data_IF_569730450164
#
_entry.id   IF_569730450164
#
_cell.length_a   1.000
_cell.length_b   1.000
_cell.length_c   1.000
_cell.angle_alpha   90.00
_cell.angle_beta   90.00
_cell.angle_gamma   90.00
#
_symmetry.space_group_name_H-M   'P 1'
#
loop_
_entity.id
_entity.type
_entity.pdbx_description
1 polymer ?
#
# COMPACT_ATOMS: atom_id res chain seq x y z
N UNK A 1 23.34 -8.29 -20.84
CA UNK A 1 22.47 -9.17 -22.28
C UNK A 1 22.02 -7.36 -23.08
N UNK A 2 22.48 -6.82 -23.91
CA UNK A 2 22.37 -5.61 -24.89
C UNK A 2 21.03 -5.41 -24.93
N UNK A 3 20.34 -4.92 -24.64
CA UNK A 3 18.70 -4.45 -25.10
C UNK A 3 18.70 -3.90 -26.74
N UNK A 4 19.98 -3.25 -26.76
CA UNK A 4 19.81 -2.73 -28.68
C UNK A 4 20.25 -3.49 -29.85
N UNK A 5 20.62 -4.63 -29.23
CA UNK A 5 21.23 -5.55 -30.59
C UNK A 5 19.90 -6.07 -31.37
N UNK A 6 19.66 -5.53 -32.52
CA UNK A 6 18.39 -5.77 -33.51
C UNK A 6 18.50 -7.47 -33.77
N UNK A 7 18.01 -7.73 -33.41
CA UNK A 7 17.40 -9.12 -34.08
C UNK A 7 15.83 -9.11 -33.50
N UNK A 8 14.93 -9.54 -34.85
CA UNK A 8 13.53 -9.77 -34.43
C UNK A 8 13.10 -10.86 -33.43
N UNK A 9 14.04 -11.58 -32.73
CA UNK A 9 13.63 -12.72 -31.76
C UNK A 9 12.92 -12.18 -30.97
N UNK A 10 11.75 -12.41 -30.25
CA UNK A 10 11.53 -12.81 -28.83
C UNK A 10 12.90 -12.77 -27.68
N UNK A 11 13.04 -11.63 -26.45
CA UNK A 11 13.98 -12.39 -26.05
C UNK A 11 13.16 -11.99 -24.39
N UNK A 12 13.80 -13.39 -23.48
CA UNK A 12 13.76 -13.33 -22.31
C UNK A 12 14.30 -12.08 -21.46
N UNK A 13 13.35 -11.60 -20.56
CA UNK A 13 14.24 -10.09 -19.85
C UNK A 13 13.99 -10.40 -18.10
N UNK A 14 14.55 -9.68 -17.59
CA UNK A 14 14.32 -9.79 -15.94
C UNK A 14 12.61 -8.70 -15.72
N UNK A 15 12.01 -8.90 -15.37
CA UNK A 15 10.58 -8.25 -14.76
C UNK A 15 10.81 -7.20 -14.21
N UNK A 16 12.14 -6.54 -13.01
CA UNK A 16 12.24 -5.51 -12.97
C UNK A 16 12.10 -4.42 -13.54
N UNK A 17 12.22 -4.33 -14.56
CA UNK A 17 11.95 -3.23 -15.48
C UNK A 17 10.55 -2.63 -15.39
N UNK A 18 9.82 -3.66 -16.12
CA UNK A 18 8.65 -3.78 -16.33
C UNK A 18 7.73 -3.21 -14.85
N UNK A 19 8.14 -3.97 -13.67
CA UNK A 19 7.47 -4.04 -12.83
C UNK A 19 8.14 -2.22 -12.07
N UNK A 20 9.12 -1.68 -12.57
CA UNK A 20 9.18 -0.50 -12.06
C UNK A 20 8.30 0.23 -12.86
N UNK A 21 8.16 0.49 -14.08
CA UNK A 21 6.64 0.99 -15.05
C UNK A 21 5.56 1.14 -14.45
N UNK A 22 5.20 0.08 -13.78
CA UNK A 22 4.06 -0.57 -13.53
C UNK A 22 3.86 0.32 -11.86
N UNK A 23 5.13 0.46 -11.31
CA UNK A 23 5.23 1.48 -10.00
C UNK A 23 4.67 2.81 -10.64
N UNK A 24 5.55 3.34 -11.28
CA UNK A 24 5.95 4.37 -11.75
C UNK A 24 4.19 5.25 -12.60
N UNK A 25 3.61 4.36 -13.36
CA UNK A 25 2.53 4.45 -13.98
C UNK A 25 1.12 4.78 -12.55
N UNK A 26 1.38 3.70 -12.22
CA UNK A 26 0.44 3.73 -10.69
C UNK A 26 0.62 4.56 -9.64
N UNK A 27 1.73 5.13 -9.65
CA UNK A 27 1.28 6.08 -8.92
C UNK A 27 1.13 7.21 -9.22
N UNK A 28 1.90 7.65 -10.48
CA UNK A 28 1.36 9.11 -11.39
C UNK A 28 0.24 9.27 -12.24
N UNK A 29 -0.69 7.83 -11.76
CA UNK A 29 -1.89 7.96 -12.86
C UNK A 29 -3.24 9.00 -11.85
N UNK A 30 -2.78 8.91 -10.82
CA UNK A 30 -3.70 10.30 -10.07
C UNK A 30 -3.45 10.89 -8.57
N UNK A 31 -3.85 11.86 -8.10
CA UNK A 31 -3.86 11.79 -6.66
C UNK A 31 -3.99 11.04 -5.76
N UNK A 32 -2.99 10.64 -5.44
CA UNK A 32 -2.83 9.39 -4.03
C UNK A 32 -2.88 8.16 -4.75
N UNK A 33 -2.60 8.14 -6.11
CA UNK A 33 -2.05 6.78 -6.68
C UNK A 33 -1.11 5.73 -6.22
N UNK A 34 0.26 6.22 -5.49
CA UNK A 34 0.93 5.62 -4.25
C UNK A 34 0.64 4.94 -3.55
N UNK A 35 -0.84 4.87 -3.17
CA UNK A 35 -1.53 4.23 -1.89
C UNK A 35 -2.13 2.96 -2.72
N UNK A 36 -2.14 2.67 -4.18
CA UNK A 36 -3.08 2.41 -4.79
C UNK A 36 -1.93 0.76 -4.85
N UNK A 37 -2.47 -0.57 -4.70
CA UNK A 37 -1.53 -1.39 -4.68
C UNK A 37 -0.87 -1.75 -6.27
N UNK A 38 -0.16 -1.46 -6.83
CA UNK A 38 0.49 -1.48 -8.35
C UNK A 38 0.19 -3.28 -8.72
N UNK A 39 -0.83 -4.14 -8.36
CA UNK A 39 -1.09 -5.33 -9.19
C UNK A 39 -2.66 -5.47 -9.33
N UNK A 40 -3.05 -6.51 -9.86
CA UNK A 40 -4.48 -7.54 -10.37
C UNK A 40 -3.71 -6.56 -12.15
N UNK A 41 -5.56 -7.03 -12.30
CA UNK A 41 -5.54 -7.06 -13.62
C UNK A 41 -5.95 -5.37 -14.39
N UNK A 42 -6.05 -4.58 -13.24
CA UNK A 42 -6.23 -3.04 -13.68
C UNK A 42 -4.90 -2.40 -13.48
N UNK A 43 -4.58 -1.89 -12.29
CA UNK A 43 -3.18 -1.53 -12.21
C UNK A 43 -1.92 -1.81 -12.51
N UNK A 44 -1.78 -3.27 -12.57
CA UNK A 44 -0.65 -4.20 -12.44
C UNK A 44 -0.37 -4.58 -13.53
N UNK A 45 -0.53 -4.43 -14.89
CA UNK A 45 -0.59 -4.63 -15.81
C UNK A 45 0.73 -4.33 -16.47
N UNK A 46 1.54 -5.66 -17.06
CA UNK A 46 2.38 -5.33 -17.65
C UNK A 46 2.41 -5.23 -19.10
N UNK A 47 2.83 -3.71 -19.68
CA UNK A 47 2.62 -3.58 -21.10
C UNK A 47 4.15 -3.78 -21.60
N UNK A 48 3.72 -4.19 -23.10
CA UNK A 48 4.69 -4.75 -24.05
C UNK A 48 5.21 -5.94 -23.19
N UNK A 49 4.68 -6.62 -22.98
CA UNK A 49 5.09 -7.89 -22.55
C UNK A 49 4.12 -8.96 -23.28
N UNK A 50 5.04 -10.02 -24.16
CA UNK A 50 4.21 -10.98 -24.91
C UNK A 50 3.93 -12.38 -24.24
N UNK A 51 4.39 -12.45 -23.22
CA UNK A 51 4.37 -13.89 -22.68
C UNK A 51 5.35 -14.02 -21.42
N UNK A 52 5.38 -14.80 -20.38
CA UNK A 52 6.03 -15.64 -19.82
C UNK A 52 6.90 -16.28 -19.97
N UNK A 53 8.23 -16.28 -19.59
CA UNK A 53 9.08 -17.83 -20.09
C UNK A 53 8.23 -19.13 -19.37
N UNK A 54 7.53 -18.77 -18.18
CA UNK A 54 7.19 -20.22 -17.94
C UNK A 54 5.61 -19.78 -17.67
N UNK A 55 4.64 -21.05 -17.78
CA UNK A 55 3.26 -20.92 -17.04
C UNK A 55 3.16 -21.56 -16.07
N UNK A 56 4.13 -22.24 -15.35
CA UNK A 56 3.83 -22.78 -14.24
C UNK A 56 2.96 -21.94 -12.59
N UNK A 57 3.63 -20.89 -13.02
CA UNK A 57 2.18 -19.82 -11.73
C UNK A 57 0.66 -20.19 -11.96
N UNK A 58 0.38 -20.69 -13.17
CA UNK A 58 -0.87 -21.63 -13.61
C UNK A 58 -1.51 -21.91 -12.67
N UNK A 59 -0.84 -23.17 -12.36
CA UNK A 59 -0.72 -23.84 -11.51
C UNK A 59 -0.76 -23.17 -9.87
N UNK A 60 -1.56 -23.52 -9.17
CA UNK A 60 -2.03 -23.31 -8.12
C UNK A 60 -1.51 -24.15 -7.01
N UNK A 61 -0.92 -24.89 -7.20
CA UNK A 61 -0.02 -25.55 -6.34
C UNK A 61 1.02 -25.46 -6.23
N UNK A 62 2.00 -24.92 -7.58
CA UNK A 62 2.86 -24.09 -7.67
C UNK A 62 3.27 -23.21 -6.83
N UNK A 63 2.15 -22.12 -7.42
CA UNK A 63 1.68 -20.64 -6.89
C UNK A 63 1.91 -20.61 -5.58
N UNK A 64 1.47 -21.91 -4.66
CA UNK A 64 1.03 -21.57 -3.27
C UNK A 64 2.30 -22.47 -2.26
N UNK A 65 3.49 -22.99 -3.63
CA UNK A 65 4.50 -22.91 -2.79
C UNK A 65 5.05 -21.60 -2.85
N UNK A 66 5.34 -20.89 -3.63
CA UNK A 66 6.21 -19.72 -3.50
C UNK A 66 5.33 -18.30 -2.39
N UNK A 67 3.73 -18.21 -2.86
CA UNK A 67 3.77 -17.05 -2.20
C UNK A 67 3.40 -16.96 -0.53
N UNK A 68 3.62 -17.94 -0.10
CA UNK A 68 4.07 -17.89 1.72
C UNK A 68 4.86 -17.15 1.99
N UNK A 69 6.45 -17.52 0.66
CA UNK A 69 7.95 -17.05 0.98
C UNK A 69 7.99 -15.74 0.37
N UNK A 70 6.63 -14.74 0.22
CA UNK A 70 6.60 -13.26 0.04
C UNK A 70 7.21 -12.88 -1.59
N UNK A 71 7.26 -13.63 -2.05
CA UNK A 71 7.32 -13.56 -3.68
C UNK A 71 6.21 -13.52 -4.10
N UNK A 72 6.35 -12.38 -4.85
CA UNK A 72 4.83 -11.91 -5.72
C UNK A 72 5.08 -12.68 -6.83
N UNK A 73 4.09 -13.38 -7.57
CA UNK A 73 4.04 -14.10 -8.84
C UNK A 73 3.68 -13.15 -10.11
N UNK A 74 3.60 -13.27 -11.53
CA UNK A 74 3.87 -12.58 -12.24
C UNK A 74 2.73 -13.64 -13.08
N UNK A 75 1.50 -13.17 -13.53
CA UNK A 75 0.73 -14.10 -13.97
C UNK A 75 -0.21 -13.50 -15.15
N UNK A 76 -1.15 -14.44 -16.30
CA UNK A 76 -2.06 -14.03 -17.00
C UNK A 76 -3.10 -14.65 -17.14
N UNK A 77 -4.46 -14.32 -17.18
CA UNK A 77 -5.33 -15.36 -17.43
C UNK A 77 -5.71 -15.29 -19.17
N UNK A 78 -6.41 -16.50 -19.48
CA UNK A 78 -6.57 -16.42 -21.09
C UNK A 78 -7.54 -14.95 -21.09
N UNK A 79 -7.19 -14.13 -22.37
CA UNK A 79 -8.05 -12.95 -22.92
C UNK A 79 -7.32 -11.75 -21.73
N UNK A 80 -6.58 -12.32 -20.57
CA UNK A 80 -6.42 -10.39 -20.00
C UNK A 80 -4.68 -10.47 -20.18
N UNK A 81 -4.09 -9.46 -20.21
CA UNK A 81 -2.76 -8.85 -20.31
C UNK A 81 -2.21 -9.49 -19.39
N UNK A 82 -0.94 -9.75 -19.39
CA UNK A 82 0.21 -10.31 -18.08
C UNK A 82 0.28 -9.11 -17.47
N UNK A 83 0.15 -9.39 -15.97
CA UNK A 83 -0.12 -8.46 -14.87
C UNK A 83 0.55 -9.00 -13.50
N UNK A 84 0.98 -8.26 -12.71
CA UNK A 84 1.69 -8.31 -11.40
C UNK A 84 0.43 -9.13 -10.51
N UNK A 85 0.53 -10.57 -9.76
CA UNK A 85 -0.49 -11.48 -8.64
C UNK A 85 -0.27 -11.30 -7.42
N UNK A 86 0.11 -10.30 -6.88
CA UNK A 86 0.40 -9.96 -5.14
C UNK A 86 1.20 -8.98 -5.06
N UNK A 87 1.08 -8.13 -3.44
CA UNK A 87 1.44 -6.78 -3.56
C UNK A 87 2.19 -7.46 -2.24
N UNK A 88 2.60 -8.22 -1.79
CA UNK A 88 3.83 -8.58 -0.70
C UNK A 88 5.06 -7.77 -0.15
N UNK A 89 5.11 -7.41 0.28
CA UNK A 89 7.18 -7.18 0.91
C UNK A 89 7.50 -8.10 1.22
N UNK A 90 9.15 -8.41 1.44
CA UNK A 90 9.83 -9.59 1.52
C UNK A 90 10.00 -9.48 3.69
N UNK A 91 9.26 -8.80 3.98
CA UNK A 91 9.32 -8.78 5.42
C UNK A 91 8.04 -8.42 5.92
N UNK A 92 6.97 -9.87 6.34
CA UNK A 92 5.73 -9.90 6.83
C UNK A 92 5.61 -9.50 8.19
N UNK A 93 6.63 -9.56 9.28
CA UNK A 93 6.01 -9.16 10.77
C UNK A 93 6.50 -7.81 10.58
N UNK A 94 5.99 -7.15 9.84
CA UNK A 94 7.19 -5.33 9.86
C UNK A 94 5.51 -4.44 9.75
N UNK A 95 5.77 -2.82 10.46
CA UNK A 95 4.94 -1.90 9.58
C UNK A 95 4.90 -1.88 8.28
N UNK A 96 3.53 -1.81 7.95
CA UNK A 96 3.36 -1.44 6.45
C UNK A 96 3.63 -3.26 5.26
N UNK A 97 3.14 -4.70 5.80
CA UNK A 97 3.70 -5.49 5.42
C UNK A 97 3.21 -5.70 3.78
N UNK A 98 2.46 -4.78 2.96
CA UNK A 98 2.58 -4.89 1.48
C UNK A 98 3.06 -3.95 1.18
N UNK A 99 3.66 -4.09 -0.20
CA UNK A 99 4.24 -3.16 -1.36
C UNK A 99 3.52 -1.51 -1.14
N UNK A 100 2.02 -1.39 -1.27
CA UNK A 100 1.20 -0.11 -1.37
C UNK A 100 1.50 0.76 -0.02
N UNK A 101 1.12 -0.16 1.21
CA UNK A 101 1.23 0.20 2.43
C UNK A 101 2.43 1.10 2.26
N UNK A 102 3.93 0.58 2.19
CA UNK A 102 5.44 0.34 2.81
C UNK A 102 5.50 1.75 1.63
N UNK A 103 5.11 1.68 0.43
CA UNK A 103 5.55 3.33 -0.78
C UNK A 103 4.98 4.04 -0.01
N UNK A 104 3.32 4.34 0.29
CA UNK A 104 2.64 5.31 0.91
C UNK A 104 3.41 5.70 1.95
N UNK A 105 3.76 4.97 2.89
CA UNK A 105 4.38 5.23 4.54
C UNK A 105 5.88 6.10 3.88
N UNK A 106 6.56 5.70 3.21
CA UNK A 106 7.57 6.34 2.50
C UNK A 106 7.46 7.46 2.12
N UNK A 107 6.46 7.88 0.97
CA UNK A 107 5.67 8.77 0.64
C UNK A 107 5.79 10.05 1.44
N UNK A 108 4.78 9.88 2.71
CA UNK A 108 4.35 10.38 3.52
C UNK A 108 5.89 10.69 4.44
N UNK A 109 6.30 9.88 4.96
CA UNK A 109 7.74 10.33 5.84
C UNK A 109 9.05 11.12 4.77
N UNK A 110 9.12 10.86 3.74
CA UNK A 110 9.80 12.11 2.85
C UNK A 110 9.58 13.77 2.78
N UNK A 111 8.23 13.34 2.64
CA UNK A 111 7.36 14.51 1.96
C UNK A 111 7.01 15.41 3.88
N UNK A 112 7.07 14.73 4.70
CA UNK A 112 7.11 15.34 5.75
C UNK A 112 8.77 15.99 6.34
N UNK A 113 9.48 15.17 5.86
CA UNK A 113 10.96 15.33 6.18
C UNK A 113 11.80 16.96 5.49
N UNK A 114 10.79 16.84 4.30
CA UNK A 114 11.24 18.22 3.23
C UNK A 114 10.36 19.35 4.23
N UNK A 115 9.10 18.87 4.21
CA UNK A 115 7.98 20.11 4.61
C UNK A 115 8.15 20.89 6.41
N UNK A 116 9.25 19.84 6.60
CA UNK A 116 9.88 20.24 8.30
C UNK A 116 10.98 21.04 8.36
N UNK A 117 11.77 21.14 7.37
CA UNK A 117 13.23 21.99 7.24
C UNK A 117 12.77 23.18 7.66
N UNK A 118 12.03 24.10 7.40
CA UNK A 118 11.95 25.41 8.06
C UNK A 118 12.22 25.49 9.70
N UNK A 119 11.67 24.09 10.45
CA UNK A 119 12.06 23.75 11.93
C UNK A 119 13.64 23.48 12.03
N UNK A 120 14.30 23.38 11.09
CA UNK A 120 15.81 23.05 11.65
C UNK A 120 16.27 24.66 11.92
N UNK A 121 17.38 24.54 12.92
CA UNK A 121 18.19 25.71 13.23
C UNK A 121 17.38 26.38 14.36
N UNK A 122 15.88 26.33 14.69
CA UNK A 122 14.95 27.36 15.12
C UNK A 122 15.21 26.85 16.97
N UNK A 123 14.93 28.13 17.57
CA UNK A 123 14.78 28.04 18.97
C UNK A 123 13.86 26.77 19.64
N UNK A 124 13.95 25.55 19.84
CA UNK A 124 12.51 24.49 20.62
C UNK A 124 11.61 25.22 21.43
N UNK A 125 10.88 26.30 20.96
CA UNK A 125 9.62 26.79 22.22
C UNK A 125 8.42 25.81 21.25
N UNK A 126 7.03 26.48 22.67
CA UNK A 126 5.73 25.64 22.63
C UNK A 126 5.42 26.04 21.23
N UNK A 127 5.43 27.55 20.73
CA UNK A 127 5.24 28.13 19.67
C UNK A 127 5.82 27.18 18.24
N UNK A 128 7.24 26.82 18.33
CA UNK A 128 7.40 26.12 17.46
C UNK A 128 6.87 25.02 17.13
N UNK A 129 6.82 23.97 18.27
CA UNK A 129 6.51 22.57 18.29
C UNK A 129 4.37 22.71 18.00
N UNK A 130 4.47 23.77 18.45
CA UNK A 130 3.02 23.43 17.59
C UNK A 130 2.77 24.13 16.08
N UNK A 131 3.37 24.88 15.51
CA UNK A 131 3.97 25.15 14.13
C UNK A 131 4.40 23.70 13.27
N UNK A 132 5.20 23.45 13.47
CA UNK A 132 5.45 21.92 13.30
C UNK A 132 3.98 20.86 13.24
N UNK A 133 3.13 20.71 14.60
CA UNK A 133 2.02 20.03 14.57
C UNK A 133 1.13 20.13 13.51
N UNK A 134 0.57 21.52 13.48
CA UNK A 134 -0.26 21.88 12.28
C UNK A 134 0.19 21.63 10.95
N UNK A 135 1.98 22.07 10.50
CA UNK A 135 1.80 21.88 9.50
C UNK A 135 1.96 20.24 9.22
N UNK A 136 2.09 19.29 9.85
CA UNK A 136 2.08 17.84 9.47
C UNK A 136 0.16 17.39 9.67
N UNK A 137 -0.46 18.09 10.55
CA UNK A 137 -1.83 17.71 10.27
C UNK A 137 -2.73 18.19 9.08
N UNK A 138 -2.23 19.44 8.95
CA UNK A 138 -2.57 20.02 7.52
C UNK A 138 -2.24 19.12 6.39
N UNK A 139 -1.19 18.86 5.89
CA UNK A 139 -0.32 17.77 5.05
C UNK A 139 -1.48 16.33 5.28
N UNK A 140 -1.11 15.73 6.13
CA UNK A 140 -2.16 13.91 6.34
C UNK A 140 -3.47 14.65 6.26
N UNK A 141 -4.51 15.74 6.58
CA UNK A 141 -5.41 15.59 6.18
C UNK A 141 -5.59 15.92 4.55
N UNK A 142 -4.61 16.29 3.60
CA UNK A 142 -4.64 16.51 2.00
C UNK A 142 -4.27 14.86 2.15
N UNK A 143 -3.81 14.31 2.40
CA UNK A 143 -3.44 12.55 2.13
C UNK A 143 -4.22 11.81 2.64
N UNK A 144 -5.19 12.24 3.63
CA UNK A 144 -6.99 11.76 3.94
C UNK A 144 -7.57 11.87 2.79
N UNK A 145 -7.90 13.09 2.45
CA UNK A 145 -8.67 13.35 1.11
C UNK A 145 -8.37 12.40 -0.21
N UNK A 146 -6.72 12.20 -0.27
CA UNK A 146 -6.52 11.66 -1.26
C UNK A 146 -6.86 9.75 -1.16
N UNK A 147 -7.19 9.80 -0.30
CA UNK A 147 -7.70 8.20 0.00
C UNK A 147 -6.52 7.49 0.46
N UNK A 148 -5.28 8.06 1.29
CA UNK A 148 -4.17 7.49 1.75
C UNK A 148 -4.31 6.14 3.10
N UNK A 149 -5.70 6.75 3.65
CA UNK A 149 -6.03 6.04 4.82
C UNK A 149 -7.35 4.83 4.95
N UNK A 150 -7.52 3.97 5.31
CA UNK A 150 -8.35 3.30 5.81
C UNK A 150 -10.14 3.38 6.12
N UNK A 151 -9.87 4.69 6.45
CA UNK A 151 -11.12 5.00 7.52
C UNK A 151 -11.40 6.24 7.06
N UNK A 152 -12.81 6.19 7.29
CA UNK A 152 -13.32 7.26 6.47
C UNK A 152 -13.21 8.81 7.76
N UNK A 153 -12.81 8.61 8.90
CA UNK A 153 -12.77 10.29 9.49
C UNK A 153 -11.06 10.65 10.35
N UNK A 154 -10.60 11.20 9.78
CA UNK A 154 -10.01 12.07 10.24
C UNK A 154 -8.68 11.19 11.84
N UNK A 155 -9.23 11.65 12.56
CA UNK A 155 -9.32 11.24 13.85
C UNK A 155 -8.75 10.09 14.29
N UNK A 156 -9.26 8.49 13.20
CA UNK A 156 -9.30 7.28 13.05
C UNK A 156 -8.06 7.39 12.25
N UNK A 157 -7.66 8.09 11.27
CA UNK A 157 -6.88 7.49 10.27
C UNK A 157 -5.36 7.99 10.38
N UNK A 158 -5.37 8.94 11.33
CA UNK A 158 -3.91 9.27 11.86
C UNK A 158 -3.62 10.05 13.73
N UNK A 159 -2.72 10.27 13.65
CA UNK A 159 -2.37 10.87 14.99
C UNK A 159 -0.86 11.63 14.95
N UNK A 160 -0.57 12.91 15.21
CA UNK A 160 -0.25 13.59 15.74
C UNK A 160 0.54 14.16 17.17
N UNK A 161 1.62 13.90 17.48
CA UNK A 161 2.10 14.02 18.82
C UNK A 161 3.58 14.63 18.86
N UNK A 162 3.47 15.64 19.38
CA UNK A 162 4.42 17.04 19.26
C UNK A 162 4.62 17.61 20.77
N UNK A 163 3.70 16.91 21.70
CA UNK A 163 3.86 16.85 23.08
C UNK A 163 4.53 17.37 24.18
N UNK A 164 5.04 17.90 25.42
CA UNK A 164 5.75 17.83 26.19
C UNK A 164 6.30 16.41 26.59
N UNK A 165 5.71 15.75 26.98
CA UNK A 165 5.58 14.15 27.17
C UNK A 165 6.95 14.03 26.84
N UNK A 166 6.78 13.85 25.47
CA UNK A 166 7.91 13.27 24.97
C UNK A 166 8.92 14.16 24.19
N UNK A 167 9.12 15.79 24.26
CA UNK A 167 9.88 16.59 24.86
C UNK A 167 10.38 17.38 25.78
N UNK A 168 10.62 16.30 27.20
CA UNK A 168 11.16 16.85 27.91
C UNK A 168 12.65 17.80 27.77
N UNK A 169 12.67 18.10 28.92
CA UNK A 169 14.14 19.42 28.81
C UNK A 169 15.09 18.72 28.65
N UNK A 170 15.49 16.94 28.42
CA UNK A 170 16.33 16.52 28.71
C UNK A 170 16.69 16.58 26.62
N UNK A 171 15.57 16.88 26.05
CA UNK A 171 15.58 16.52 24.48
C UNK A 171 16.07 17.94 23.94
N UNK A 172 14.97 18.95 24.85
CA UNK A 172 15.82 20.32 24.38
C UNK A 172 17.26 20.29 25.19
N UNK A 173 17.45 20.03 25.79
CA UNK A 173 18.99 20.44 25.82
C UNK A 173 19.84 19.48 25.21
N UNK A 174 19.54 18.03 24.63
CA UNK A 174 19.89 17.68 23.26
C UNK A 174 19.84 18.89 22.00
N UNK A 175 19.14 19.43 22.32
CA UNK A 175 18.87 20.21 20.80
C UNK A 175 17.70 19.40 19.74
N UNK A 176 16.86 18.53 20.54
CA UNK A 176 16.13 17.80 19.68
C UNK A 176 14.41 18.10 19.78
N UNK A 177 13.89 18.00 18.87
CA UNK A 177 12.19 18.07 18.84
C UNK A 177 11.90 16.60 18.18
N UNK A 178 11.41 15.96 19.28
CA UNK A 178 10.62 14.28 19.02
C UNK A 178 9.35 14.70 18.24
N UNK A 179 8.96 14.22 17.26
CA UNK A 179 7.39 13.70 16.89
C UNK A 179 7.00 12.54 16.16
N UNK A 180 5.93 12.07 16.86
CA UNK A 180 5.15 10.95 16.85
C UNK A 180 4.09 11.12 15.66
N UNK A 181 4.35 10.43 14.75
CA UNK A 181 3.32 10.56 13.92
C UNK A 181 2.44 8.86 13.86
N UNK A 182 1.54 8.72 13.90
CA UNK A 182 0.89 7.28 13.54
C UNK A 182 -0.20 7.34 12.25
N UNK A 183 -0.03 6.33 11.10
CA UNK A 183 -0.94 6.41 10.21
C UNK A 183 -1.77 4.74 9.85
N UNK A 184 -2.87 5.11 9.79
CA UNK A 184 -3.73 4.15 9.21
C UNK A 184 -4.10 3.26 8.21
N UNK A 185 -2.94 2.89 7.27
CA UNK A 185 -3.30 2.40 5.63
C UNK A 185 -4.23 1.15 5.71
N UNK A 186 -3.94 1.31 4.34
CA UNK A 186 -5.33 0.11 4.26
C UNK A 186 -4.65 -0.54 3.53
N UNK A 187 -5.01 -2.06 3.88
CA UNK A 187 -3.83 -3.53 3.45
C UNK A 187 -4.38 -3.69 2.68
N UNK A 188 -4.35 -3.93 1.27
CA UNK A 188 -4.81 -4.78 -0.43
C UNK A 188 -5.25 -6.25 0.25
N UNK A 189 -6.14 -6.94 -0.27
CA UNK A 189 -6.77 -7.68 0.01
C UNK A 189 -6.51 -8.95 -0.86
N UNK A 190 -5.89 -9.91 -0.46
CA UNK A 190 -5.02 -11.12 -1.40
C UNK A 190 -6.16 -12.02 -1.71
N UNK A 191 -7.25 -12.03 -1.20
CA UNK A 191 -8.24 -13.43 -1.22
C UNK A 191 -9.97 -13.22 -1.41
N UNK A 192 -10.59 -13.25 -2.35
CA UNK A 192 -11.80 -13.60 -1.69
C UNK A 192 -12.28 -14.73 -1.58
N UNK A 193 -13.13 -15.34 -0.72
CA UNK A 193 -13.53 -16.57 0.03
C UNK A 193 -15.45 -16.32 0.06
N UNK A 194 -15.28 -17.10 -1.65
CA UNK A 194 -16.92 -17.50 -1.67
C UNK A 194 -17.44 -18.35 -1.04
N UNK A 195 -18.20 -18.58 0.11
CA UNK A 195 -18.77 -19.72 0.57
C UNK A 195 -20.52 -19.74 -0.19
N UNK A 196 -21.20 -20.62 -0.17
CA UNK A 196 -22.53 -20.89 -0.75
C UNK A 196 -23.06 -21.91 -0.46
N UNK A 197 -23.91 -21.38 0.01
CA UNK A 197 -24.87 -22.37 0.80
C UNK A 197 -26.17 -22.55 0.39
N UNK A 198 -27.28 -23.67 0.16
CA UNK A 198 -29.00 -23.25 -0.05
C UNK A 198 -29.45 -22.19 0.99
N UNK A 199 -30.43 -21.03 -0.12
CA UNK A 199 -31.12 -20.34 0.69
C UNK A 199 -32.39 -20.86 1.80
N UNK A 200 -31.71 -21.02 2.66
CA UNK A 200 -33.64 -21.65 3.80
C UNK A 200 -34.29 -20.99 4.01
N UNK A 201 -33.92 -19.38 3.97
CA UNK A 201 -34.97 -18.14 4.69
C UNK A 201 -36.29 -18.53 4.97
N UNK A 202 -36.52 -18.93 3.41
CA UNK A 202 -38.06 -19.43 3.11
C UNK A 202 -38.59 -20.27 4.19
N UNK A 203 -37.73 -21.17 3.91
CA UNK A 203 -38.24 -22.58 4.95
C UNK A 203 -38.38 -22.54 6.37
N UNK A 204 -37.23 -21.25 6.83
CA UNK A 204 -37.11 -20.91 8.06
C UNK A 204 -38.15 -19.76 8.53
N UNK A 205 -38.59 -19.03 7.72
CA UNK A 205 -39.78 -18.09 7.96
C UNK A 205 -41.12 -18.74 7.78
N UNK A 206 -41.40 -19.27 7.09
CA UNK A 206 -42.23 -20.85 7.62
C UNK A 206 -42.46 -21.42 8.63
N UNK A 207 -41.10 -22.30 9.39
CA UNK A 207 -41.33 -22.84 10.27
C UNK A 207 -41.50 -21.60 11.67
N UNK A 208 -40.54 -20.93 11.60
CA UNK A 208 -41.08 -19.54 12.89
C UNK A 208 -42.70 -18.95 12.32
N UNK A 209 -42.90 -19.03 11.60
CA UNK A 209 -44.77 -18.90 11.63
C UNK A 209 -45.48 -19.65 11.66
N UNK A 210 -44.81 -21.03 12.17
CA UNK A 210 -45.90 -22.05 12.48
C UNK A 210 -45.89 -22.45 14.24
N UNK A 211 -44.02 -22.38 14.17
CA UNK A 211 -44.26 -22.54 16.22
C UNK A 211 -44.76 -21.28 16.88
N UNK A 212 -44.94 -20.07 16.31
CA UNK A 212 -45.85 -18.98 16.72
C UNK A 212 -47.35 -19.23 17.71
N UNK A 213 -48.02 -20.35 16.78
CA UNK A 213 -49.09 -21.02 16.78
C UNK A 213 -49.32 -22.00 18.00
#
# INVERSE_FOLDING_TARGET
>A
VNPLATSDATRTVPPSGHVAGVFARTDGAKDGGVYQPPAGVELGILRGVLGFETTEVLDETKRDVVYPHLVNPLTSYPGAAPFIDGTRNLRSNFNFPSVSERRGAIFIEQSLKKGLEFARHKNNTPALRATIARTIEAFLLTQFRQGAFRHSTPAQSYFVDVGDAINPPTEQFARRINVRVGIATAKPTDWIILKFSQDTRALEEEIASASAT
#
